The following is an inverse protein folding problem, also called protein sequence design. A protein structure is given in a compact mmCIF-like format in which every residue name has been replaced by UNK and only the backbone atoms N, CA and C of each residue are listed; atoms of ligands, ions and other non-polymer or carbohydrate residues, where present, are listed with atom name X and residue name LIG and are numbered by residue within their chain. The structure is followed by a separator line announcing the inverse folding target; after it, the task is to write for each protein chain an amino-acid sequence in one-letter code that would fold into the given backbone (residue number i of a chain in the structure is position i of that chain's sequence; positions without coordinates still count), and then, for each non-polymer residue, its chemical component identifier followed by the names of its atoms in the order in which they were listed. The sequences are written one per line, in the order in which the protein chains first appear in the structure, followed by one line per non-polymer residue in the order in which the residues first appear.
data_IF_210848939948
#
_entry.id   IF_210848939948
#
_cell.length_a   1.000
_cell.length_b   1.000
_cell.length_c   1.000
_cell.angle_alpha   90.00
_cell.angle_beta   90.00
_cell.angle_gamma   90.00
#
_symmetry.space_group_name_H-M   'P 1'
#
loop_
_entity.id
_entity.type
_entity.pdbx_description
1 polymer ?
#
# COMPACT_ATOMS: atom_id res chain seq x y z
N UNK A 1 3.89 11.96 -12.57
CA UNK A 1 2.86 12.89 -11.48
C UNK A 1 3.12 12.88 -10.01
N UNK A 2 3.95 13.66 -9.75
CA UNK A 2 4.28 13.67 -7.73
C UNK A 2 2.77 13.01 -7.19
N UNK A 3 2.39 11.88 -6.62
CA UNK A 3 1.44 11.29 -5.98
C UNK A 3 1.45 11.98 -4.88
N UNK A 4 0.29 13.13 -4.61
CA UNK A 4 -0.11 13.35 -3.74
C UNK A 4 -0.24 12.42 -2.73
N UNK A 5 -0.13 11.41 -2.55
CA UNK A 5 0.15 10.09 -1.55
C UNK A 5 0.99 9.27 -1.24
N UNK A 6 2.36 9.63 -2.26
CA UNK A 6 3.54 9.62 -1.53
C UNK A 6 4.12 10.66 -1.46
N UNK A 7 3.77 11.31 -1.41
CA UNK A 7 4.21 12.80 -0.33
C UNK A 7 3.95 12.41 0.35
N UNK A 8 2.34 12.47 0.95
CA UNK A 8 2.04 12.04 2.17
C UNK A 8 3.17 11.09 2.94
N UNK A 9 3.00 10.10 2.39
CA UNK A 9 3.53 8.97 2.87
C UNK A 9 5.18 8.74 3.10
N UNK A 10 6.12 9.59 2.20
CA UNK A 10 7.14 10.59 2.59
C UNK A 10 7.10 11.47 4.24
N UNK A 11 6.11 12.30 3.94
CA UNK A 11 5.99 13.43 5.11
C UNK A 11 5.42 12.79 6.51
N UNK A 12 4.80 11.49 6.51
CA UNK A 12 4.63 11.17 7.68
C UNK A 12 5.49 10.03 8.11
N UNK A 13 6.36 9.13 7.05
CA UNK A 13 7.61 8.83 7.36
C UNK A 13 8.86 9.90 8.07
N UNK A 14 9.13 10.99 7.53
CA UNK A 14 9.80 12.00 8.41
C UNK A 14 9.47 12.41 9.63
N UNK A 15 8.56 12.32 10.18
CA UNK A 15 7.64 12.84 11.21
C UNK A 15 7.66 11.80 12.21
N UNK A 16 7.14 10.17 11.63
CA UNK A 16 7.55 8.98 12.44
C UNK A 16 9.39 8.80 13.17
N UNK A 17 10.06 9.66 12.01
CA UNK A 17 11.81 9.54 12.73
C UNK A 17 11.87 10.42 13.89
N UNK A 18 11.05 11.66 13.90
CA UNK A 18 11.34 12.56 14.86
C UNK A 18 10.49 12.38 16.15
N UNK A 19 9.76 11.29 16.06
CA UNK A 19 8.52 11.17 16.88
C UNK A 19 7.51 10.41 16.66
N UNK A 20 7.19 9.04 17.40
CA UNK A 20 6.64 7.82 17.40
C UNK A 20 4.95 7.60 17.84
N UNK A 21 4.65 8.86 18.68
CA UNK A 21 3.27 8.63 19.10
C UNK A 21 2.46 9.86 18.50
N UNK A 22 0.95 9.28 18.83
CA UNK A 22 0.07 10.02 18.01
C UNK A 22 -0.53 10.07 16.46
N UNK A 23 0.52 8.99 15.60
CA UNK A 23 0.63 9.31 14.28
C UNK A 23 -0.91 7.72 13.58
N UNK A 24 -0.69 6.91 14.37
CA UNK A 24 -1.85 5.98 13.79
C UNK A 24 -3.54 6.41 13.26
N UNK A 25 -3.95 7.25 13.67
CA UNK A 25 -5.07 8.20 12.98
C UNK A 25 -4.57 8.43 11.35
N UNK A 26 -3.37 8.92 11.52
CA UNK A 26 -3.14 9.70 10.50
C UNK A 26 -2.50 8.81 9.08
N UNK A 27 -2.20 7.41 9.83
CA UNK A 27 -1.50 6.36 8.78
C UNK A 27 -2.77 5.30 8.72
N UNK A 28 -4.02 5.49 9.29
CA UNK A 28 -4.89 4.93 9.16
C UNK A 28 -5.67 5.85 7.97
N UNK A 29 -5.27 7.01 7.89
CA UNK A 29 -6.32 7.98 6.99
C UNK A 29 -5.37 7.69 5.18
N UNK A 30 -4.12 7.65 5.65
CA UNK A 30 -3.40 7.72 4.65
C UNK A 30 -3.72 6.21 3.39
N UNK A 31 -3.45 4.97 4.78
CA UNK A 31 -4.18 3.88 4.02
C UNK A 31 -5.41 3.50 3.17
N UNK A 32 -6.62 4.55 3.95
CA UNK A 32 -7.80 4.48 3.32
C UNK A 32 -7.85 5.36 2.39
N UNK A 33 -7.10 6.30 1.93
CA UNK A 33 -6.96 7.34 0.93
C UNK A 33 -6.16 6.65 -0.31
N UNK A 34 -5.15 5.77 0.42
CA UNK A 34 -4.49 4.99 -0.92
C UNK A 34 -5.71 3.52 -1.62
N UNK A 35 -6.59 3.23 -0.38
CA UNK A 35 -7.87 2.51 -1.29
C UNK A 35 -8.59 2.85 -2.76
N UNK A 36 -9.02 4.52 -1.57
CA UNK A 36 -9.41 5.09 -2.87
C UNK A 36 -9.06 5.42 -4.11
N UNK A 37 -7.87 5.90 -3.89
CA UNK A 37 -7.27 6.22 -5.13
C UNK A 37 -7.22 5.21 -6.34
N UNK A 38 -6.79 3.75 -6.09
CA UNK A 38 -6.35 2.65 -6.50
C UNK A 38 -7.86 2.43 -7.29
N UNK A 39 -9.19 1.81 -6.10
CA UNK A 39 -10.26 2.31 -6.84
C UNK A 39 -10.77 3.23 -7.79
N UNK A 40 -10.44 4.36 -7.87
CA UNK A 40 -10.62 5.38 -8.97
C UNK A 40 -9.76 4.93 -10.15
N UNK A 41 -8.43 4.91 -9.85
CA UNK A 41 -7.46 4.41 -10.96
C UNK A 41 -7.96 3.46 -12.37
N UNK A 42 -8.06 2.34 -10.82
CA UNK A 42 -8.19 0.90 -11.56
C UNK A 42 -9.50 0.45 -11.60
N UNK A 43 -10.65 0.81 -11.07
CA UNK A 43 -11.81 0.06 -10.51
C UNK A 43 -11.53 -0.68 -9.64
N UNK A 44 -10.74 -1.55 -8.76
CA UNK A 44 -10.19 -2.67 -7.97
C UNK A 44 -9.37 -2.59 -7.27
N UNK A 45 -9.15 -3.04 -6.58
CA UNK A 45 -7.49 -3.46 -5.26
C UNK A 45 -7.28 -4.59 -6.25
N UNK A 46 -6.43 -5.05 -6.85
CA UNK A 46 -5.65 -5.85 -6.97
C UNK A 46 -5.13 -6.88 -5.73
N UNK A 47 -4.92 -8.15 -5.66
CA UNK A 47 -4.92 -8.91 -4.65
C UNK A 47 -3.65 -8.81 -3.88
N UNK A 48 -2.39 -8.48 -4.60
CA UNK A 48 -0.90 -7.80 -3.83
C UNK A 48 -0.94 -6.70 -3.08
N UNK A 49 -1.64 -5.32 -4.10
CA UNK A 49 -2.08 -4.50 -3.36
C UNK A 49 -3.34 -4.63 -1.55
N UNK A 50 -3.81 -5.43 -1.87
CA UNK A 50 -5.01 -5.05 -1.17
C UNK A 50 -4.13 -6.07 0.21
N UNK A 51 -3.39 -7.27 0.24
CA UNK A 51 -2.66 -7.75 1.20
C UNK A 51 -1.92 -6.87 1.62
N UNK A 52 -0.95 -5.71 1.00
CA UNK A 52 -0.12 -4.72 1.82
C UNK A 52 -0.61 -3.85 2.52
N UNK A 53 -1.87 -3.72 1.97
CA UNK A 53 -2.72 -2.52 2.70
C UNK A 53 -3.63 -3.28 3.58
N UNK A 54 -4.35 -4.42 3.74
CA UNK A 54 -4.24 -4.94 5.33
C UNK A 54 -3.39 -5.34 6.07
N UNK A 55 -1.71 -5.55 5.74
CA UNK A 55 -0.65 -5.54 6.31
C UNK A 55 -0.67 -4.60 7.26
N UNK A 56 -0.55 -3.62 6.28
CA UNK A 56 -0.69 -2.04 6.87
C UNK A 56 -1.58 -1.35 7.99
N UNK A 57 -2.55 -2.17 8.03
CA UNK A 57 -3.46 -1.52 9.15
C UNK A 57 -3.69 -2.56 10.17
N UNK A 58 -2.69 -4.28 10.26
CA UNK A 58 -2.63 -4.87 11.26
C UNK A 58 -1.21 -4.12 11.81
N UNK A 59 -0.51 -3.33 11.46
CA UNK A 59 0.93 -2.88 11.74
C UNK A 59 0.37 -1.75 12.40
N UNK A 60 -0.55 -0.93 12.24
CA UNK A 60 -0.90 0.29 12.82
C UNK A 60 -1.65 -0.48 14.30
N UNK A 61 -2.37 -1.38 13.86
CA UNK A 61 -2.86 -1.88 15.85
C UNK A 61 -1.83 -2.39 16.23
N UNK A 62 -0.88 -3.04 15.80
CA UNK A 62 0.59 -3.51 16.74
C UNK A 62 0.98 -2.32 17.16
N UNK A 63 1.18 -1.03 16.49
CA UNK A 63 1.94 0.54 16.71
C UNK A 63 3.10 -0.10 15.75
N UNK A 64 3.23 -0.52 14.98
CA UNK A 64 4.28 -0.56 14.22
C UNK A 64 4.45 0.22 12.70
N UNK A 65 4.21 1.23 13.03
CA UNK A 65 3.92 2.44 12.22
C UNK A 65 5.34 2.51 10.97
N UNK A 66 5.96 2.30 11.15
CA UNK A 66 7.13 2.35 10.16
C UNK A 66 6.95 1.12 9.24
N UNK A 67 6.58 0.03 9.77
CA UNK A 67 6.28 -0.99 8.75
C UNK A 67 4.81 -0.96 7.80
N UNK A 68 4.21 -0.46 8.81
CA UNK A 68 2.55 0.31 8.03
C UNK A 68 2.72 1.11 7.06
N UNK A 69 4.00 2.24 6.82
CA UNK A 69 3.92 2.61 5.84
C UNK A 69 4.87 2.06 4.52
N UNK A 70 5.86 1.06 5.32
CA UNK A 70 6.26 0.56 3.85
C UNK A 70 5.90 -0.38 3.16
N UNK A 71 4.80 -0.85 4.18
CA UNK A 71 3.72 -1.97 3.46
C UNK A 71 2.36 -1.32 2.36
N UNK A 72 2.34 0.41 2.92
CA UNK A 72 1.84 1.50 1.75
C UNK A 72 2.47 1.52 0.64
N UNK A 73 3.89 1.98 1.06
CA UNK A 73 4.60 1.99 -0.37
C UNK A 73 4.73 1.01 -0.88
N UNK A 74 4.74 -0.20 -0.53
CA UNK A 74 4.83 -1.86 -1.68
C UNK A 74 3.67 -1.33 -2.49
N UNK A 75 2.19 -1.37 -1.87
CA UNK A 75 0.80 -1.33 -2.60
C UNK A 75 1.33 -0.37 -3.57
N UNK A 76 1.60 0.86 -3.29
CA UNK A 76 2.02 1.85 -4.42
C UNK A 76 2.54 1.54 -5.42
N UNK A 77 3.83 0.81 -5.05
CA UNK A 77 4.76 0.91 -5.88
C UNK A 77 4.13 -0.28 -7.05
N UNK A 78 3.87 -1.53 -6.50
CA UNK A 78 3.20 -2.65 -7.19
C UNK A 78 1.93 -2.27 -8.45
N UNK A 79 1.31 -1.45 -7.44
CA UNK A 79 0.14 -1.13 -8.15
C UNK A 79 0.21 0.01 -9.83
N UNK A 80 1.54 0.14 -10.12
CA UNK A 80 2.60 0.90 -11.00
C UNK A 80 3.14 0.00 -12.39
N UNK A 81 3.12 -1.36 -11.70
CA UNK A 81 3.66 -2.54 -12.20
C UNK A 81 3.02 -2.73 -13.57
N UNK A 82 3.56 -3.14 -14.66
CA UNK A 82 3.50 -3.80 -16.25
C UNK A 82 2.65 -4.65 -15.45
N UNK A 83 1.65 -5.52 -16.14
CA UNK A 83 0.72 -6.82 -15.83
C UNK A 83 1.62 -7.89 -15.66
N UNK A 84 2.44 -7.60 -16.71
CA UNK A 84 3.84 -8.94 -16.57
C UNK A 84 4.85 -9.25 -15.18
N UNK A 85 5.17 -8.14 -15.03
CA UNK A 85 5.78 -7.62 -14.09
C UNK A 85 5.09 -8.03 -12.41
N UNK A 86 3.93 -7.22 -12.38
CA UNK A 86 3.27 -8.08 -11.34
C UNK A 86 2.98 -9.10 -11.18
N UNK A 87 2.33 -9.73 -12.11
CA UNK A 87 1.81 -11.27 -12.15
C UNK A 87 3.34 -11.86 -11.85
N UNK A 88 4.32 -11.93 -12.30
CA UNK A 88 5.88 -12.32 -12.13
C UNK A 88 5.93 -12.51 -10.68
N UNK A 89 6.33 -11.55 -10.20
CA UNK A 89 6.48 -10.88 -9.01
C UNK A 89 5.57 -11.18 -7.96
N UNK A 90 3.96 -11.12 -7.99
CA UNK A 90 3.26 -11.77 -6.82
C UNK A 90 3.65 -12.97 -6.99
N UNK A 91 3.85 -14.36 -7.85
CA UNK A 91 3.77 -15.48 -7.64
C UNK A 91 5.10 -15.87 -7.34
N UNK A 92 5.88 -15.10 -7.20
CA UNK A 92 7.32 -15.88 -6.67
C UNK A 92 7.22 -16.23 -5.09
N UNK A 93 6.36 -15.19 -4.66
CA UNK A 93 5.50 -15.64 -3.29
C UNK A 93 4.73 -16.58 -3.28
N UNK A 94 3.17 -16.18 -3.77
CA UNK A 94 2.61 -17.26 -4.23
C UNK A 94 2.37 -18.40 -5.22
N UNK A 95 2.62 -19.27 -5.24
CA UNK A 95 2.84 -20.42 -6.03
C UNK A 95 2.20 -20.66 -7.05
N UNK A 96 0.72 -20.66 -6.56
CA UNK A 96 -0.89 -21.43 -6.60
C UNK A 96 -1.66 -20.59 -7.52
N UNK A 97 -1.28 -19.11 -7.33
CA UNK A 97 -2.56 -17.80 -7.79
C UNK A 97 -2.31 -17.91 -8.97
N UNK A 98 -3.82 -18.21 -9.44
CA UNK A 98 -4.41 -17.68 -11.48
C UNK A 98 -4.46 -16.16 -11.20
N UNK A 99 -3.74 -16.20 -12.65
CA UNK A 99 -3.48 -14.58 -12.96
C UNK A 99 -5.19 -14.03 -13.05
N UNK A 100 -5.78 -13.09 -12.30
CA UNK A 100 -6.92 -12.40 -13.04
C UNK A 100 -6.49 -10.87 -13.52
N UNK A 101 -7.49 -10.40 -14.37
CA UNK A 101 -7.71 -9.16 -14.20
C UNK A 101 -7.07 -7.77 -13.06
N UNK A 102 -6.18 -7.14 -12.98
CA UNK A 102 -5.79 -6.38 -12.21
C UNK A 102 -6.73 -4.68 -12.46
N UNK A 103 -7.23 -4.30 -13.57
CA UNK A 103 -8.36 -2.86 -13.90
C UNK A 103 -9.56 -3.47 -14.11
N UNK A 104 -10.26 -3.08 -14.23
CA UNK A 104 -11.71 -2.87 -14.79
C UNK A 104 -11.55 -1.96 -16.31
#
# INVERSE_FOLDING_TARGET
MSNKLQDRLIDLGEKLSKGYESYQEEVLLLISDVRKDLIARFGMIAPWESEELDLAENYVGANFLKASLLAVYTALVVSEYSDEEYWVGYRYTHKDVKKVPRRA
#
